data_IF_536839654849
#
_entry.id   IF_536839654849
#
_cell.length_a   1.000
_cell.length_b   1.000
_cell.length_c   1.000
_cell.angle_alpha   90.00
_cell.angle_beta   90.00
_cell.angle_gamma   90.00
#
_symmetry.space_group_name_H-M   'P 1'
#
loop_
_entity.id
_entity.type
_entity.pdbx_description
1 polymer ?
#
# COMPACT_ATOMS: atom_id res chain seq x y z
N UNK A 1 55.53 57.30 17.01
CA UNK A 1 54.81 55.73 17.83
C UNK A 1 53.51 55.32 17.07
N UNK A 2 53.80 54.75 16.06
CA UNK A 2 52.25 54.30 14.96
C UNK A 2 52.40 53.03 14.06
N UNK A 3 53.56 52.38 14.19
CA UNK A 3 53.87 51.29 13.36
C UNK A 3 53.83 49.51 13.92
N UNK A 4 53.69 50.24 15.62
CA UNK A 4 53.50 48.16 15.99
C UNK A 4 52.02 48.01 16.44
N UNK A 5 50.72 48.60 16.60
CA UNK A 5 49.50 48.39 16.88
C UNK A 5 48.98 48.45 15.25
N UNK A 6 49.27 48.23 14.23
CA UNK A 6 48.67 47.71 12.71
C UNK A 6 48.47 46.51 12.30
N UNK A 7 49.96 45.88 12.74
CA UNK A 7 49.90 44.38 12.74
C UNK A 7 49.12 43.53 13.48
N UNK A 8 48.89 43.91 14.52
CA UNK A 8 47.99 43.26 15.36
C UNK A 8 46.45 43.04 15.03
N UNK A 9 46.24 44.51 14.82
CA UNK A 9 44.62 44.73 14.30
C UNK A 9 44.28 44.22 13.26
N UNK A 10 45.11 44.28 12.33
CA UNK A 10 45.33 43.37 11.07
C UNK A 10 45.07 41.70 11.00
N UNK A 11 45.96 41.32 12.03
CA UNK A 11 46.19 39.66 12.14
C UNK A 11 44.64 39.40 12.72
N UNK A 12 44.46 40.24 13.93
CA UNK A 12 42.82 40.20 14.48
C UNK A 12 41.88 39.60 14.11
N UNK A 13 41.66 40.73 12.74
CA UNK A 13 40.73 41.07 11.80
C UNK A 13 40.52 39.75 11.01
N UNK A 14 41.91 39.43 10.63
CA UNK A 14 42.01 38.77 9.02
C UNK A 14 42.05 37.26 9.56
N UNK A 15 42.32 36.39 10.94
CA UNK A 15 42.04 35.81 11.34
C UNK A 15 40.17 35.82 11.90
N UNK A 16 39.80 36.74 12.55
CA UNK A 16 38.14 36.86 12.73
C UNK A 16 37.37 36.77 11.46
N UNK A 17 38.26 37.02 10.31
CA UNK A 17 37.42 36.99 8.91
C UNK A 17 37.27 35.69 8.56
N UNK A 18 38.58 34.90 8.80
CA UNK A 18 39.09 33.86 8.61
C UNK A 18 38.52 32.53 9.31
N UNK A 19 38.11 32.80 10.53
CA UNK A 19 37.26 31.67 11.44
C UNK A 19 35.75 32.27 11.46
N UNK A 20 35.31 33.63 10.73
CA UNK A 20 33.77 33.65 10.31
C UNK A 20 33.50 32.68 9.51
N UNK A 21 34.59 32.59 8.30
CA UNK A 21 34.20 32.35 6.08
C UNK A 21 34.91 30.72 7.05
N UNK A 22 35.32 29.68 7.51
CA UNK A 22 34.88 29.02 8.14
C UNK A 22 34.53 28.59 9.00
N UNK A 23 33.90 28.86 9.77
CA UNK A 23 32.46 28.73 10.67
C UNK A 23 30.98 28.79 9.69
N UNK A 24 31.20 29.79 9.06
CA UNK A 24 29.88 29.90 7.72
C UNK A 24 29.78 28.63 7.08
N UNK A 25 30.98 28.10 6.24
CA UNK A 25 31.15 26.94 5.46
C UNK A 25 30.67 25.86 6.16
N UNK A 26 31.23 25.61 7.43
CA UNK A 26 30.69 24.33 8.04
C UNK A 26 29.27 24.81 8.56
N UNK A 27 28.71 25.33 9.06
CA UNK A 27 27.19 25.75 9.26
C UNK A 27 26.32 25.32 7.84
N UNK A 28 27.11 25.53 6.63
CA UNK A 28 26.48 25.55 5.24
C UNK A 28 26.37 24.29 4.84
N UNK A 29 27.33 23.45 5.24
CA UNK A 29 27.32 22.30 4.71
C UNK A 29 26.20 21.40 5.84
N UNK A 30 26.62 21.67 7.11
CA UNK A 30 25.98 21.18 8.38
C UNK A 30 24.21 21.57 7.79
N UNK A 31 23.84 22.85 7.21
CA UNK A 31 22.65 23.00 7.15
C UNK A 31 22.05 22.48 6.12
N UNK A 32 23.08 22.01 4.88
CA UNK A 32 22.10 21.01 3.92
C UNK A 32 22.29 19.97 4.36
N UNK A 33 22.85 19.17 5.18
CA UNK A 33 22.73 17.72 5.67
C UNK A 33 21.93 17.63 6.56
N UNK A 34 21.16 18.33 7.14
CA UNK A 34 20.10 18.46 8.12
C UNK A 34 18.80 18.81 7.27
N UNK A 35 18.99 19.77 5.99
CA UNK A 35 17.79 19.51 5.32
C UNK A 35 17.62 18.28 4.57
N UNK A 36 18.51 17.87 3.50
CA UNK A 36 18.53 16.51 3.64
C UNK A 36 17.92 15.44 4.24
N UNK A 37 18.36 15.15 5.28
CA UNK A 37 17.63 14.18 6.35
C UNK A 37 16.35 14.72 6.54
N UNK A 38 15.57 15.88 6.79
CA UNK A 38 14.68 16.73 6.97
C UNK A 38 13.66 16.08 5.82
N UNK A 39 14.07 16.35 4.60
CA UNK A 39 12.94 16.44 3.07
C UNK A 39 13.02 14.84 3.14
N UNK A 40 14.27 13.66 3.52
CA UNK A 40 13.92 12.45 3.11
C UNK A 40 13.02 11.84 4.65
N UNK A 41 13.20 12.57 5.96
CA UNK A 41 11.95 12.19 6.21
C UNK A 41 10.95 12.62 6.39
N UNK A 42 10.37 13.18 5.81
CA UNK A 42 9.40 13.99 5.20
C UNK A 42 8.58 13.24 3.74
N UNK A 43 9.56 13.48 3.22
CA UNK A 43 8.96 12.31 2.11
C UNK A 43 8.74 10.66 2.78
N UNK A 44 9.35 10.46 3.10
CA UNK A 44 9.31 8.59 3.88
C UNK A 44 7.82 8.98 4.45
N UNK A 45 7.45 9.76 5.39
CA UNK A 45 5.91 9.64 6.40
C UNK A 45 5.44 9.86 5.29
N UNK A 46 4.98 10.91 4.62
CA UNK A 46 4.52 11.22 3.44
C UNK A 46 4.09 9.98 2.00
N UNK A 47 5.13 9.38 1.70
CA UNK A 47 5.03 7.93 1.72
C UNK A 47 3.88 6.67 2.21
N UNK A 48 3.98 6.69 3.36
CA UNK A 48 3.48 5.58 4.31
C UNK A 48 2.14 6.14 4.78
N UNK A 49 1.43 7.58 4.73
CA UNK A 49 0.23 7.76 4.65
C UNK A 49 -0.23 7.61 3.18
N UNK A 50 0.23 7.96 2.34
CA UNK A 50 -0.34 7.24 0.74
C UNK A 50 -0.64 5.84 1.04
N UNK A 51 0.21 5.03 1.23
CA UNK A 51 0.46 4.15 1.56
C UNK A 51 -0.54 3.09 2.24
N UNK A 52 -0.80 3.69 3.50
CA UNK A 52 -2.03 3.59 4.45
C UNK A 52 -3.45 3.78 3.96
N UNK A 53 -3.34 4.80 2.89
CA UNK A 53 -4.77 5.10 2.16
C UNK A 53 -4.90 3.97 1.00
N UNK A 54 -3.79 3.51 0.10
CA UNK A 54 -3.88 2.86 -0.46
C UNK A 54 -4.44 1.33 -0.88
N UNK A 55 -3.47 1.05 0.93
CA UNK A 55 -4.12 -0.43 1.44
C UNK A 55 -5.43 -0.27 1.83
N UNK A 56 -5.85 0.43 2.37
CA UNK A 56 -7.27 0.69 3.24
C UNK A 56 -8.46 -0.08 1.49
N UNK A 57 -8.04 1.31 0.96
CA UNK A 57 -8.97 1.36 -0.24
C UNK A 57 -8.65 -0.44 -1.01
N UNK A 58 -7.73 -0.92 -0.98
CA UNK A 58 -7.63 -1.79 -1.15
C UNK A 58 -8.37 -2.93 -0.85
N UNK A 59 -8.17 -3.15 0.78
CA UNK A 59 -9.66 -4.23 1.82
C UNK A 59 -10.42 -4.03 1.25
N UNK A 60 -11.39 -2.86 0.69
CA UNK A 60 -12.34 -2.90 0.76
C UNK A 60 -12.74 -3.51 -0.67
N UNK A 61 -11.76 -2.86 -1.63
CA UNK A 61 -11.86 -3.56 -3.07
C UNK A 61 -11.54 -5.35 -3.26
N UNK A 62 -11.26 -5.52 -2.24
CA UNK A 62 -10.52 -7.08 -2.52
C UNK A 62 -12.35 -7.54 -1.72
N UNK A 63 -12.91 -7.12 -0.92
CA UNK A 63 -13.75 -7.63 -0.41
C UNK A 63 -14.66 -7.48 -1.13
N UNK A 64 -15.48 -6.52 -2.09
CA UNK A 64 -15.96 -6.85 -3.14
C UNK A 64 -16.13 -7.88 -3.95
N UNK A 65 -14.77 -7.74 -4.68
CA UNK A 65 -14.27 -8.80 -5.52
C UNK A 65 -14.58 -10.38 -4.62
N UNK A 66 -14.27 -10.43 -3.84
CA UNK A 66 -14.48 -12.07 -3.04
C UNK A 66 -16.21 -11.84 -3.13
N UNK A 67 -16.75 -11.23 -2.97
CA UNK A 67 -18.23 -11.41 -2.56
C UNK A 67 -18.95 -11.31 -4.28
N UNK A 68 -18.66 -10.83 -4.98
CA UNK A 68 -18.85 -10.83 -6.88
C UNK A 68 -18.29 -11.94 -6.82
N UNK A 69 -17.66 -12.39 -6.86
CA UNK A 69 -16.99 -13.85 -7.50
C UNK A 69 -17.73 -14.58 -6.64
N UNK A 70 -18.28 -14.93 -5.38
CA UNK A 70 -18.92 -15.73 -4.57
C UNK A 70 -20.37 -16.15 -5.19
N UNK A 71 -21.00 -14.81 -5.40
CA UNK A 71 -22.41 -14.79 -6.36
C UNK A 71 -21.86 -15.25 -7.58
N UNK A 72 -21.55 -14.87 -8.64
CA UNK A 72 -20.97 -15.77 -9.69
C UNK A 72 -20.71 -16.87 -9.69
N UNK A 73 -20.04 -17.61 -8.59
CA UNK A 73 -19.84 -19.47 -8.52
C UNK A 73 -21.18 -19.81 -7.63
N UNK A 74 -22.02 -19.23 -7.38
CA UNK A 74 -23.75 -19.51 -6.92
C UNK A 74 -24.44 -19.61 -8.26
N UNK A 75 -24.28 -18.90 -8.66
CA UNK A 75 -24.59 -18.64 -10.57
C UNK A 75 -24.28 -19.37 -11.08
N UNK A 76 -23.46 -19.94 -10.98
CA UNK A 76 -22.47 -21.11 -12.08
C UNK A 76 -23.07 -22.09 -11.51
N UNK A 77 -23.49 -22.18 -10.35
CA UNK A 77 -23.57 -23.77 -9.46
C UNK A 77 -25.11 -24.13 -10.19
N UNK A 78 -25.87 -23.23 -10.19
CA UNK A 78 -27.45 -23.48 -10.55
C UNK A 78 -27.19 -23.28 -12.15
N UNK A 79 -26.12 -23.48 -12.33
CA UNK A 79 -26.58 -23.87 -13.84
C UNK A 79 -27.06 -22.23 -14.77
N UNK A 80 -27.25 -21.32 -14.32
CA UNK A 80 -27.58 -20.08 -14.65
C UNK A 80 -26.25 -18.88 -15.23
N UNK A 81 -26.89 -18.33 -16.10
CA UNK A 81 -26.54 -17.21 -17.30
C UNK A 81 -25.95 -15.96 -16.34
N UNK A 82 -24.91 -15.60 -16.42
CA UNK A 82 -24.64 -14.14 -15.14
C UNK A 82 -24.29 -13.27 -16.50
N UNK A 83 -24.32 -11.67 -16.28
CA UNK A 83 -23.80 -10.78 -17.09
C UNK A 83 -22.81 -9.61 -16.41
N UNK A 84 -22.93 -10.75 -14.51
CA UNK A 84 -21.61 -9.63 -14.59
C UNK A 84 -20.14 -10.01 -14.66
N UNK A 85 -19.34 -9.00 -14.82
CA UNK A 85 -17.87 -9.41 -15.40
C UNK A 85 -16.89 -9.05 -13.49
N UNK A 86 -15.86 -9.87 -13.73
CA UNK A 86 -15.06 -9.35 -12.51
C UNK A 86 -14.03 -8.26 -12.90
N UNK A 87 -14.16 -7.27 -11.76
CA UNK A 87 -13.37 -5.86 -12.10
C UNK A 87 -11.94 -6.31 -11.66
N UNK A 88 -10.70 -6.02 -12.32
CA UNK A 88 -9.89 -5.88 -12.12
C UNK A 88 -9.39 -4.88 -11.08
N UNK A 89 -8.43 -4.85 -9.90
CA UNK A 89 -8.11 -3.74 -9.09
C UNK A 89 -6.73 -3.09 -9.69
N UNK A 90 -6.80 -1.67 -8.67
CA UNK A 90 -6.01 -0.96 -10.07
C UNK A 90 -4.67 -0.87 -9.14
N UNK A 91 -3.74 -1.38 -9.89
CA UNK A 91 -2.46 -1.60 -9.67
C UNK A 91 -1.16 -0.36 -9.69
N UNK A 92 -2.14 0.79 -9.21
CA UNK A 92 -1.19 1.81 -9.48
C UNK A 92 -0.54 1.82 -8.51
N UNK A 93 1.09 2.06 -9.09
CA UNK A 93 2.37 2.68 -7.94
C UNK A 93 1.72 4.09 -6.87
N UNK A 94 2.25 3.67 -5.83
CA UNK A 94 2.04 4.80 -4.42
C UNK A 94 2.13 5.96 -4.76
N UNK A 95 3.58 6.17 -5.52
CA UNK A 95 4.28 6.90 -5.51
C UNK A 95 6.07 6.87 -6.02
N UNK A 96 6.94 7.52 -5.57
CA UNK A 96 8.38 6.98 -5.48
C UNK A 96 8.86 5.95 -4.64
N UNK A 97 9.38 4.52 -5.00
CA UNK A 97 9.71 3.94 -3.76
C UNK A 97 10.95 4.80 -3.28
N UNK A 98 11.80 5.40 -3.96
CA UNK A 98 12.92 6.23 -3.26
C UNK A 98 12.50 6.60 -2.20
N UNK A 99 11.71 6.95 -1.86
CA UNK A 99 11.34 7.65 -0.77
C UNK A 99 10.68 6.74 0.56
N UNK A 100 10.31 5.73 0.44
CA UNK A 100 10.44 4.57 1.20
C UNK A 100 12.06 4.21 1.98
N UNK A 101 11.98 4.10 3.11
CA UNK A 101 13.74 4.28 3.93
C UNK A 101 13.72 2.68 4.50
N UNK A 102 13.06 1.70 3.94
CA UNK A 102 12.65 0.16 4.65
C UNK A 102 12.69 -0.60 3.91
N UNK A 103 13.42 -1.20 3.79
CA UNK A 103 13.91 -2.20 2.41
C UNK A 103 13.23 -2.92 2.48
N UNK A 104 12.84 -3.90 3.92
CA UNK A 104 11.98 -4.69 3.73
C UNK A 104 10.32 -4.56 3.69
N UNK A 105 9.69 -3.30 3.55
CA UNK A 105 8.57 -2.72 3.44
C UNK A 105 8.53 -2.76 2.34
N UNK A 106 8.86 -2.41 1.56
CA UNK A 106 9.82 -2.31 -0.48
C UNK A 106 9.97 -3.36 -1.11
N UNK A 107 10.46 -4.40 -0.29
CA UNK A 107 9.96 -6.19 -0.61
C UNK A 107 8.69 -6.49 -1.00
N UNK A 108 8.28 -6.33 0.33
CA UNK A 108 6.77 -6.83 0.72
C UNK A 108 6.01 -5.97 -0.14
N UNK A 109 5.90 -4.79 -0.50
CA UNK A 109 5.09 -4.01 -1.67
C UNK A 109 5.36 -4.49 -2.87
N UNK A 110 6.65 -4.48 -3.57
CA UNK A 110 6.62 -5.35 -4.85
C UNK A 110 6.08 -6.60 -4.60
N UNK A 111 6.20 -7.38 -3.97
CA UNK A 111 5.46 -8.81 -3.74
C UNK A 111 4.04 -8.74 -3.55
N UNK A 112 3.80 -7.82 -3.36
CA UNK A 112 2.05 -7.65 -3.16
C UNK A 112 1.66 -6.72 -4.36
N UNK A 113 2.42 -6.02 -4.87
CA UNK A 113 2.07 -5.64 -6.43
C UNK A 113 2.05 -6.72 -7.10
N UNK A 114 3.09 -6.94 -7.26
CA UNK A 114 3.14 -8.71 -7.83
C UNK A 114 2.09 -9.37 -7.80
N UNK A 115 1.99 -9.92 -6.89
CA UNK A 115 0.17 -10.93 -6.45
C UNK A 115 -0.53 -10.26 -6.99
N UNK A 116 -0.54 -9.00 -6.96
CA UNK A 116 -2.30 -8.08 -7.49
C UNK A 116 -2.09 -8.40 -9.10
N UNK A 117 -0.97 -7.78 -9.71
CA UNK A 117 -0.84 -8.06 -11.53
C UNK A 117 -1.03 -9.32 -11.47
N UNK A 118 -0.82 -10.62 -11.01
CA UNK A 118 -0.91 -12.18 -11.29
C UNK A 118 -2.79 -12.27 -11.04
N UNK A 119 -3.08 -11.67 -10.04
CA UNK A 119 -4.59 -11.71 -9.89
C UNK A 119 -5.44 -10.97 -10.73
N UNK A 120 -5.31 -10.09 -11.45
CA UNK A 120 -5.91 -9.48 -12.30
C UNK A 120 -5.65 -10.01 -13.62
N UNK A 121 -4.58 -10.92 -14.08
CA UNK A 121 -4.70 -11.77 -14.84
C UNK A 121 -5.65 -12.77 -15.29
N UNK A 122 -5.49 -13.47 -13.91
CA UNK A 122 -6.22 -14.39 -13.32
C UNK A 122 -7.90 -14.20 -13.96
N UNK A 123 -8.53 -12.63 -13.00
CA UNK A 123 -9.38 -12.22 -13.79
C UNK A 123 -10.26 -12.45 -14.66
N UNK A 124 -8.72 -11.69 -15.68
CA UNK A 124 -8.66 -11.19 -16.93
C UNK A 124 -9.32 -12.76 -17.97
N UNK A 125 -8.24 -14.00 -18.05
CA UNK A 125 -8.48 -14.72 -18.06
C UNK A 125 -10.10 -15.30 -18.02
N UNK A 126 -10.53 -15.92 -17.09
CA UNK A 126 -11.81 -16.04 -16.29
C UNK A 126 -13.05 -15.28 -17.07
N UNK A 127 -12.85 -14.24 -17.03
CA UNK A 127 -13.88 -12.99 -18.00
C UNK A 127 -13.80 -13.37 -19.20
N UNK A 128 -12.58 -13.60 -19.97
CA UNK A 128 -12.61 -13.69 -21.46
C UNK A 128 -13.01 -15.50 -22.06
N UNK A 129 -13.01 -16.39 -20.71
CA UNK A 129 -13.35 -17.64 -20.84
C UNK A 129 -14.91 -17.86 -21.06
N UNK A 130 -15.54 -16.96 -19.73
CA UNK A 130 -17.03 -17.18 -19.42
C UNK A 130 -17.34 -15.87 -20.54
N UNK A 131 -17.35 -14.85 -20.80
CA UNK A 131 -17.65 -13.96 -22.22
C UNK A 131 -17.56 -15.06 -23.62
N UNK A 132 -16.70 -15.70 -23.45
CA UNK A 132 -17.08 -16.81 -25.07
C UNK A 132 -18.46 -17.82 -25.05
N UNK A 133 -18.12 -18.09 -24.00
CA UNK A 133 -18.93 -19.30 -23.43
C UNK A 133 -20.40 -18.50 -23.26
N UNK A 134 -20.28 -17.54 -22.73
CA UNK A 134 -21.75 -16.63 -22.92
C UNK A 134 -22.30 -16.52 -24.33
N UNK A 135 -20.90 -15.84 -24.97
CA UNK A 135 -21.62 -15.37 -26.45
C UNK A 135 -22.06 -16.60 -27.42
N UNK A 136 -21.16 -17.62 -27.21
CA UNK A 136 -21.66 -18.98 -28.30
C UNK A 136 -22.99 -19.38 -27.89
N UNK A 137 -23.39 -19.63 -26.27
CA UNK A 137 -24.65 -19.73 -26.20
C UNK A 137 -25.81 -18.13 -26.51
N UNK A 138 -25.51 -17.30 -26.45
CA UNK A 138 -26.50 -16.03 -27.06
C UNK A 138 -26.56 -16.30 -28.07
N UNK A 139 -25.28 -16.77 -29.06
CA UNK A 139 -25.42 -16.26 -30.93
C UNK A 139 -26.10 -18.01 -31.20
N UNK A 140 -26.55 -18.68 -29.93
CA UNK A 140 -26.94 -20.02 -30.56
C UNK A 140 -26.07 -20.74 -31.53
N UNK A 141 -24.73 -20.80 -31.12
CA UNK A 141 -23.57 -21.62 -31.72
C UNK A 141 -23.84 -23.00 -30.77
N UNK A 142 -23.86 -23.03 -29.60
CA UNK A 142 -24.12 -24.00 -28.54
C UNK A 142 -25.18 -24.10 -27.72
N UNK A 143 -25.97 -25.06 -27.54
CA UNK A 143 -27.17 -25.42 -26.79
C UNK A 143 -27.06 -24.89 -25.21
N UNK A 144 -27.98 -25.27 -24.11
CA UNK A 144 -28.37 -25.05 -23.46
C UNK A 144 -27.22 -25.86 -22.56
N UNK A 145 -27.02 -27.10 -22.91
CA UNK A 145 -26.41 -28.61 -22.11
C UNK A 145 -25.36 -28.31 -22.65
N UNK A 146 -24.81 -28.61 -23.51
CA UNK A 146 -23.64 -27.90 -24.18
C UNK A 146 -23.17 -26.44 -23.13
N UNK A 147 -23.62 -25.81 -22.80
CA UNK A 147 -23.18 -24.55 -21.96
C UNK A 147 -22.64 -25.08 -20.43
N UNK A 148 -24.19 -25.77 -20.17
CA UNK A 148 -23.87 -26.59 -18.43
C UNK A 148 -22.56 -27.17 -18.23
N UNK A 149 -22.45 -28.40 -19.18
CA UNK A 149 -21.17 -28.89 -19.67
C UNK A 149 -19.86 -28.01 -19.60
N UNK A 150 -19.60 -26.95 -20.63
CA UNK A 150 -18.90 -25.88 -20.27
C UNK A 150 -18.76 -25.05 -19.04
N UNK A 151 -19.54 -25.16 -18.33
CA UNK A 151 -19.45 -24.60 -17.74
C UNK A 151 -19.38 -24.76 -16.39
N UNK A 152 -19.11 -26.04 -16.25
CA UNK A 152 -19.21 -27.04 -14.95
C UNK A 152 -17.70 -26.72 -14.10
N UNK A 153 -16.27 -26.43 -14.49
CA UNK A 153 -15.43 -25.92 -14.28
C UNK A 153 -14.97 -25.04 -13.82
N UNK A 154 -16.17 -23.82 -14.13
CA UNK A 154 -16.51 -22.20 -13.76
C UNK A 154 -15.82 -22.35 -12.19
N UNK A 155 -17.29 -22.97 -11.53
CA UNK A 155 -17.14 -23.12 -10.27
C UNK A 155 -16.10 -23.37 -9.30
N UNK A 156 -15.28 -23.80 -9.67
CA UNK A 156 -14.06 -24.50 -9.40
C UNK A 156 -12.77 -23.78 -9.75
N UNK A 157 -12.72 -23.01 -10.64
CA UNK A 157 -11.99 -21.94 -11.15
C UNK A 157 -12.21 -20.54 -9.95
N UNK A 158 -13.29 -20.41 -10.08
CA UNK A 158 -14.12 -18.94 -9.47
C UNK A 158 -13.43 -19.54 -7.37
N UNK A 159 -13.47 -20.38 -7.13
CA UNK A 159 -13.14 -21.04 -5.72
C UNK A 159 -11.76 -20.72 -5.40
N UNK A 160 -10.53 -21.34 -6.43
CA UNK A 160 -9.22 -21.04 -6.72
C UNK A 160 -8.76 -19.84 -6.77
N UNK A 161 -9.76 -18.62 -7.51
CA UNK A 161 -9.41 -17.34 -7.14
C UNK A 161 -9.95 -16.87 -5.89
N UNK A 162 -11.01 -17.39 -5.83
CA UNK A 162 -11.55 -16.58 -3.89
C UNK A 162 -10.10 -16.85 -3.24
N UNK A 163 -9.72 -18.06 -2.99
CA UNK A 163 -8.69 -18.78 -2.08
C UNK A 163 -7.32 -17.23 -2.53
N UNK A 164 -7.08 -17.56 -3.50
CA UNK A 164 -6.18 -16.33 -3.58
C UNK A 164 -6.00 -15.20 -3.61
N UNK A 165 -7.51 -14.68 -3.32
CA UNK A 165 -7.86 -12.93 -2.93
C UNK A 165 -7.79 -12.96 -1.89
N UNK A 166 -8.19 -14.25 -0.74
CA UNK A 166 -8.13 -14.48 0.64
C UNK A 166 -6.87 -14.38 0.91
N UNK A 167 -5.56 -15.18 0.13
CA UNK A 167 -4.45 -14.88 0.71
C UNK A 167 -3.55 -13.24 0.36
N UNK A 168 -4.16 -12.89 -0.80
CA UNK A 168 -3.53 -11.48 -1.08
C UNK A 168 -4.32 -10.45 -0.07
N UNK A 169 -5.53 -10.69 0.28
CA UNK A 169 -6.51 -10.14 1.59
C UNK A 169 -5.36 -10.31 2.67
N UNK A 170 -4.99 -11.18 2.98
CA UNK A 170 -3.82 -11.48 4.03
C UNK A 170 -2.99 -10.67 4.25
N UNK A 171 -2.38 -10.58 3.41
CA UNK A 171 -0.77 -9.82 2.46
C UNK A 171 -1.13 -8.61 2.85
N UNK A 172 -2.37 -7.75 2.28
CA UNK A 172 -2.68 -6.35 2.48
C UNK A 172 -2.73 -6.17 3.99
N UNK A 173 -3.37 -6.80 4.67
CA UNK A 173 -3.47 -6.61 6.65
C UNK A 173 -2.30 -6.46 6.86
N UNK A 174 -1.20 -7.52 6.71
CA UNK A 174 0.24 -7.55 7.35
C UNK A 174 0.72 -5.79 6.35
N UNK A 175 1.16 -5.88 5.51
CA UNK A 175 1.42 -4.34 5.06
C UNK A 175 0.85 -3.29 5.58
N UNK A 176 -0.54 -3.36 5.77
CA UNK A 176 -1.42 -1.95 6.28
C UNK A 176 -1.12 -1.94 7.57
N UNK A 177 -0.52 -2.91 8.38
CA UNK A 177 -0.07 -3.38 9.61
C UNK A 177 1.22 -2.76 10.07
N UNK A 178 2.26 -3.27 9.32
CA UNK A 178 3.57 -2.81 9.29
C UNK A 178 3.47 -1.33 8.88
N UNK A 179 2.89 -0.34 7.94
CA UNK A 179 3.02 0.92 7.48
C UNK A 179 2.24 1.80 8.70
N UNK A 180 1.18 1.38 9.39
CA UNK A 180 0.29 1.71 11.02
C UNK A 180 1.54 1.99 11.88
N UNK A 181 2.55 1.15 11.93
CA UNK A 181 2.88 1.15 12.91
C UNK A 181 3.92 2.11 12.72
N UNK A 182 4.63 2.23 11.60
CA UNK A 182 6.11 2.64 10.96
C UNK A 182 5.54 4.39 11.05
N UNK A 183 4.12 4.66 10.97
CA UNK A 183 3.63 5.77 10.96
C UNK A 183 3.34 6.58 12.44
N UNK A 184 2.92 5.31 13.30
CA UNK A 184 2.94 5.76 14.74
C UNK A 184 4.42 6.02 15.35
N UNK A 185 5.20 5.30 15.00
CA UNK A 185 6.88 5.46 15.02
C UNK A 185 7.46 6.84 14.77
N UNK A 186 6.78 7.20 13.70
CA UNK A 186 7.58 8.49 13.21
C UNK A 186 6.56 9.57 13.49
N UNK A 187 5.35 9.55 14.04
CA UNK A 187 4.74 10.70 14.77
C UNK A 187 5.90 11.06 16.15
N UNK A 188 6.03 10.10 16.49
CA UNK A 188 6.97 10.32 17.67
C UNK A 188 7.94 10.93 17.74
N UNK A 189 8.94 10.71 16.38
CA UNK A 189 10.09 11.38 16.28
C UNK A 189 10.13 12.65 15.45
N UNK A 190 8.48 12.55 15.03
CA UNK A 190 8.60 14.25 14.63
C UNK A 190 8.54 15.24 15.18
N UNK A 191 7.79 14.66 16.75
CA UNK A 191 7.50 15.91 17.66
C UNK A 191 8.66 15.87 18.62
N UNK A 192 10.15 15.46 18.47
CA UNK A 192 11.02 15.76 19.48
C UNK A 192 12.49 16.08 18.03
N UNK A 193 13.42 16.25 19.11
CA UNK A 193 14.66 16.33 18.31
C UNK A 193 15.36 15.59 17.56
N UNK A 194 15.08 14.40 17.98
CA UNK A 194 15.17 13.12 17.48
C UNK A 194 14.92 12.91 15.86
N UNK A 195 14.16 13.91 15.20
CA UNK A 195 14.08 14.33 13.80
C UNK A 195 15.18 14.06 13.06
N UNK A 196 16.65 15.47 13.78
CA UNK A 196 18.10 15.56 13.29
C UNK A 196 18.86 14.32 12.76
N UNK A 197 18.25 13.52 13.41
CA UNK A 197 19.33 12.07 13.19
C UNK A 197 18.71 11.64 12.25
N UNK A 198 20.05 10.25 11.60
CA UNK A 198 19.45 9.33 10.77
C UNK A 198 19.02 8.09 11.35
N UNK A 199 17.82 7.25 10.15
CA UNK A 199 16.77 7.17 11.36
C UNK A 199 17.18 5.89 11.10
N UNK A 200 17.62 5.20 12.17
CA UNK A 200 17.91 3.41 12.39
C UNK A 200 16.62 2.83 12.50
N UNK A 201 16.27 2.29 11.34
CA UNK A 201 14.88 1.40 11.58
C UNK A 201 15.63 0.15 12.39
N UNK A 202 14.32 0.16 13.67
CA UNK A 202 14.46 -1.11 14.53
C UNK A 202 13.58 -2.01 14.01
N UNK A 203 13.79 -3.37 14.21
CA UNK A 203 12.64 -4.30 13.51
C UNK A 203 11.01 -3.94 14.56
N UNK A 204 10.28 -4.19 13.80
CA UNK A 204 9.05 -4.13 14.72
C UNK A 204 8.78 -5.23 15.81
N UNK A 205 8.41 -4.47 16.56
CA UNK A 205 8.26 -5.70 17.86
C UNK A 205 7.05 -6.47 17.55
N UNK A 206 7.34 -8.49 17.46
CA UNK A 206 6.50 -9.28 17.42
C UNK A 206 4.60 -9.14 18.29
N UNK A 207 4.82 -8.59 19.81
CA UNK A 207 3.50 -8.11 20.28
C UNK A 207 2.96 -6.85 19.44
N UNK A 208 3.73 -6.17 19.22
CA UNK A 208 3.13 -4.47 18.29
C UNK A 208 2.75 -5.29 17.20
N UNK A 209 2.73 -6.05 16.78
CA UNK A 209 2.39 -6.44 15.05
C UNK A 209 1.37 -7.15 15.70
N UNK A 210 1.20 -8.38 16.23
CA UNK A 210 -0.11 -8.96 17.03
C UNK A 210 -1.27 -8.16 17.27
N UNK A 211 -1.02 -6.80 18.15
CA UNK A 211 -2.08 -6.14 18.66
C UNK A 211 -2.30 -5.31 18.07
N UNK A 212 -1.55 -4.39 16.46
CA UNK A 212 -2.20 -3.69 15.00
C UNK A 212 -3.12 -4.34 14.38
N UNK A 213 -2.18 -5.64 14.04
CA UNK A 213 -3.17 -6.86 13.80
C UNK A 213 -4.19 -7.06 13.95
N UNK A 214 -4.93 -7.36 15.48
CA UNK A 214 -5.78 -7.73 15.37
C UNK A 214 -6.97 -6.53 15.99
N UNK A 215 -6.38 -4.83 16.22
CA UNK A 215 -7.29 -4.03 15.94
C UNK A 215 -7.55 -3.87 14.59
N UNK A 216 -6.79 -3.84 14.42
CA UNK A 216 -7.28 -3.74 12.09
C UNK A 216 -8.34 -4.81 11.85
N UNK A 217 -8.10 -5.97 12.68
CA UNK A 217 -9.28 -6.93 12.09
C UNK A 217 -10.64 -6.73 12.88
N UNK A 218 -10.88 -5.84 13.39
CA UNK A 218 -11.86 -5.35 14.35
C UNK A 218 -12.23 -4.35 13.61
N UNK A 219 -11.18 -3.53 13.31
CA UNK A 219 -12.14 -2.39 12.52
C UNK A 219 -12.66 -2.88 11.36
N UNK A 220 -11.89 -3.96 10.54
CA UNK A 220 -12.87 -4.30 9.08
C UNK A 220 -14.48 -4.74 9.36
N UNK A 221 -14.21 -5.53 10.50
CA UNK A 221 -15.28 -6.36 10.88
C UNK A 221 -16.53 -5.52 11.15
N UNK A 222 -16.47 -4.25 12.05
CA UNK A 222 -17.13 -3.20 12.04
C UNK A 222 -17.45 -2.62 11.15
N UNK A 223 -16.68 -2.16 10.39
CA UNK A 223 -16.96 -1.52 8.37
C UNK A 223 -17.57 -2.39 8.44
N UNK A 224 -17.86 -3.77 7.88
CA UNK A 224 -18.34 -4.62 7.85
C UNK A 224 -19.95 -4.87 8.30
N UNK A 225 -20.14 -4.98 9.28
CA UNK A 225 -21.21 -4.76 10.24
C UNK A 225 -21.66 -3.78 9.61
N UNK A 226 -21.74 -2.54 9.90
CA UNK A 226 -21.76 -1.56 9.26
C UNK A 226 -22.51 -1.21 7.93
N UNK A 227 -21.48 -1.47 7.04
CA UNK A 227 -22.06 -1.86 5.33
C UNK A 227 -23.43 -2.72 4.94
N UNK A 228 -23.30 -3.93 6.25
CA UNK A 228 -24.34 -4.81 5.63
C UNK A 228 -26.07 -4.05 6.46
N UNK A 229 -25.47 -3.08 7.04
CA UNK A 229 -26.89 -2.64 8.24
C UNK A 229 -27.20 -1.77 7.27
N UNK A 230 -26.26 -0.85 6.25
CA UNK A 230 -26.71 0.03 5.95
C UNK A 230 -27.54 -0.86 4.77
N UNK A 231 -27.24 -1.72 4.06
CA UNK A 231 -27.53 -2.16 3.01
C UNK A 231 -29.00 -2.69 2.92
N UNK A 232 -29.41 -3.05 4.21
CA UNK A 232 -30.02 -4.16 4.56
C UNK A 232 -31.61 -3.00 5.12
N UNK A 233 -31.29 -1.19 5.29
CA UNK A 233 -32.18 -0.26 5.56
C UNK A 233 -32.55 0.40 4.27
N UNK A 234 -31.49 -0.14 2.94
CA UNK A 234 -32.01 0.35 1.83
C UNK A 234 -33.11 -0.24 0.97
N UNK A 235 -33.36 -1.48 0.78
CA UNK A 235 -33.81 -2.78 0.45
C UNK A 235 -35.17 -3.05 1.29
N UNK A 236 -35.91 -2.08 2.60
CA UNK A 236 -36.74 -1.82 2.93
C UNK A 236 -37.55 -1.11 2.74
#
# INVERSE_FOLDING_TARGET
MYGLLSDSAIRVQFWGSFFAAIFALITFAMTRIFVGIRERNRNHYNFLVKMEAKLNQHVLLTYQAIYIIEGLRETALAGNVSFNNLDALPVKPVGDFYDLQDIDLINSLFSYDAGLESLNADVCNINALYSEIRSALLSNQINHKDFQTRLSILPDNLASLIGAWEEQLELNIDLLTQTRLMIKRDKKKLLGINWLFPRRMKPLTVNAVKAEKLKLQQEIEEIRRLSAERIAKRTK
#
